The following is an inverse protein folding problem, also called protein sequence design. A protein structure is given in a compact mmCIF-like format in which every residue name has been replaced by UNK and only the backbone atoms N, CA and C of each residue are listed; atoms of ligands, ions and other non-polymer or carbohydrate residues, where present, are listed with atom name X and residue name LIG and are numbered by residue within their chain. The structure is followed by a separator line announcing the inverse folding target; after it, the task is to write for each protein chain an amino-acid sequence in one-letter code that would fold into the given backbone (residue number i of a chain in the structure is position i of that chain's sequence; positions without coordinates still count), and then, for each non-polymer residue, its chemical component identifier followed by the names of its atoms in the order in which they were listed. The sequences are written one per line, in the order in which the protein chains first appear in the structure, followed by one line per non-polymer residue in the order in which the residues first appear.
data_IF_261552936080
#
_entry.id   IF_261552936080
#
_cell.length_a   1.000
_cell.length_b   1.000
_cell.length_c   1.000
_cell.angle_alpha   90.00
_cell.angle_beta   90.00
_cell.angle_gamma   90.00
#
_symmetry.space_group_name_H-M   'P 1'
#
loop_
_entity.id
_entity.type
_entity.pdbx_description
1 polymer ?
#
# COMPACT_ATOMS: atom_id res chain seq x y z
N UNK A 1 11.93 23.44 70.16
CA UNK A 1 12.13 24.79 70.41
C UNK A 1 11.83 25.63 69.33
N UNK A 2 10.33 25.71 68.72
CA UNK A 2 9.52 27.15 69.50
C UNK A 2 9.64 28.18 68.30
N UNK A 3 8.70 28.43 67.86
CA UNK A 3 8.17 29.49 67.34
C UNK A 3 8.77 30.70 65.98
N UNK A 4 7.92 30.80 65.35
CA UNK A 4 6.28 31.73 65.18
C UNK A 4 6.35 31.84 63.66
N UNK A 5 4.69 31.74 62.96
CA UNK A 5 3.94 32.35 63.14
C UNK A 5 3.77 34.27 62.98
N UNK A 6 3.60 34.61 61.47
CA UNK A 6 2.62 35.25 61.02
C UNK A 6 2.44 36.03 60.03
N UNK A 7 1.11 35.98 58.79
CA UNK A 7 0.43 36.86 58.44
C UNK A 7 -0.42 36.42 57.62
N UNK A 8 -1.64 36.16 57.44
CA UNK A 8 -2.63 36.11 56.50
C UNK A 8 -2.49 37.82 56.18
N UNK A 9 -2.54 37.65 54.68
CA UNK A 9 -3.68 39.34 54.03
C UNK A 9 -4.52 38.66 53.05
N UNK A 10 -5.82 38.91 53.94
CA UNK A 10 -6.93 39.43 53.65
C UNK A 10 -7.04 40.30 52.77
N UNK A 11 -7.31 40.60 51.79
CA UNK A 11 -8.06 41.90 50.74
C UNK A 11 -9.41 41.97 49.94
N UNK A 12 -10.43 42.11 50.61
CA UNK A 12 -11.34 43.22 50.01
C UNK A 12 -12.13 42.47 48.61
N UNK A 13 -13.47 41.81 49.39
CA UNK A 13 -14.76 41.98 48.01
C UNK A 13 -14.10 43.70 47.50
N UNK A 14 -14.65 43.37 45.81
CA UNK A 14 -15.24 44.73 46.06
C UNK A 14 -16.38 44.23 45.00
N UNK A 15 -17.66 44.52 45.29
CA UNK A 15 -19.07 44.10 44.62
C UNK A 15 -18.88 45.54 43.92
N UNK A 16 -18.47 45.36 43.08
CA UNK A 16 -19.01 46.74 41.84
C UNK A 16 -20.75 46.31 41.15
N UNK A 17 -21.01 47.17 41.46
CA UNK A 17 -22.53 47.37 41.28
C UNK A 17 -23.09 46.80 39.68
N UNK A 18 -24.07 46.19 39.81
CA UNK A 18 -25.00 45.88 38.71
C UNK A 18 -25.14 47.45 37.77
N UNK A 19 -25.30 47.93 36.85
CA UNK A 19 -25.52 48.64 35.82
C UNK A 19 -26.05 47.83 34.49
N UNK A 20 -27.18 47.73 34.86
CA UNK A 20 -28.22 47.05 33.36
C UNK A 20 -28.06 47.72 32.73
N UNK A 21 -27.76 48.71 32.17
CA UNK A 21 -27.93 49.44 30.90
C UNK A 21 -28.68 48.63 29.48
N UNK A 22 -29.87 48.55 29.50
CA UNK A 22 -30.25 48.13 27.99
C UNK A 22 -29.87 49.11 26.94
N UNK A 23 -28.09 48.49 26.88
CA UNK A 23 -27.90 48.78 24.99
C UNK A 23 -28.53 47.85 24.01
N UNK A 24 -29.73 48.32 23.47
CA UNK A 24 -30.35 47.52 21.90
C UNK A 24 -29.12 47.73 21.48
N UNK A 25 -28.18 46.11 21.16
CA UNK A 25 -27.27 46.16 20.64
C UNK A 25 -28.39 45.85 19.51
N UNK A 26 -27.73 46.60 18.11
CA UNK A 26 -28.03 46.90 16.67
C UNK A 26 -27.69 45.56 16.44
N UNK A 27 -27.74 44.35 16.06
CA UNK A 27 -27.24 43.42 15.31
C UNK A 27 -27.29 43.42 14.19
N UNK A 28 -25.98 44.44 14.10
CA UNK A 28 -25.32 44.33 12.33
C UNK A 28 -24.92 43.08 12.01
N UNK A 29 -25.95 42.69 11.12
CA UNK A 29 -26.13 41.35 10.54
C UNK A 29 -24.55 41.93 9.50
N UNK A 30 -23.39 41.26 10.28
CA UNK A 30 -22.19 41.50 9.22
C UNK A 30 -22.39 40.36 8.25
N UNK A 31 -22.64 41.08 6.72
CA UNK A 31 -22.65 39.78 5.98
C UNK A 31 -21.18 39.28 5.85
N UNK A 32 -20.57 38.21 6.31
CA UNK A 32 -19.34 37.92 6.32
C UNK A 32 -19.68 37.28 5.08
N UNK A 33 -18.29 38.18 3.76
CA UNK A 33 -18.72 36.91 2.95
C UNK A 33 -18.07 35.96 2.52
N UNK A 34 -19.12 34.85 2.24
CA UNK A 34 -18.65 33.26 3.07
C UNK A 34 -17.12 33.27 1.80
N UNK A 35 -15.99 33.08 2.33
CA UNK A 35 -15.34 33.01 1.72
C UNK A 35 -15.04 31.52 1.18
N UNK A 36 -14.75 31.85 -0.49
CA UNK A 36 -14.66 30.45 -1.21
C UNK A 36 -13.51 29.39 -1.06
N UNK A 37 -13.56 28.12 -1.13
CA UNK A 37 -12.23 27.59 -1.31
C UNK A 37 -11.76 27.72 -2.38
N UNK A 38 -10.37 28.02 -2.25
CA UNK A 38 -9.47 28.64 -2.86
C UNK A 38 -8.52 27.90 -4.21
N UNK A 39 -9.62 26.79 -4.79
CA UNK A 39 -9.46 25.95 -5.44
C UNK A 39 -8.01 26.06 -6.83
N UNK A 40 -8.25 27.70 -6.97
CA UNK A 40 -7.13 27.67 -8.05
C UNK A 40 -5.91 28.11 -7.77
N UNK A 41 -6.15 28.47 -6.72
CA UNK A 41 -4.71 28.38 -5.90
C UNK A 41 -4.13 26.99 -5.41
N UNK A 42 -4.72 26.35 -4.79
CA UNK A 42 -4.40 24.37 -4.95
C UNK A 42 -3.85 24.23 -6.31
N UNK A 43 -4.33 24.54 -7.88
CA UNK A 43 -4.15 23.92 -9.18
C UNK A 43 -2.71 25.04 -9.75
N UNK A 44 -2.52 25.92 -8.60
CA UNK A 44 -1.46 26.62 -9.62
C UNK A 44 -0.29 25.92 -8.38
N UNK A 45 -0.08 25.53 -7.40
CA UNK A 45 0.71 25.46 -6.23
C UNK A 45 0.92 23.67 -6.58
N UNK A 46 0.02 22.57 -6.77
CA UNK A 46 0.04 21.69 -7.01
C UNK A 46 0.55 21.11 -8.45
N UNK A 47 1.25 19.54 -8.21
CA UNK A 47 1.59 19.24 -9.30
C UNK A 47 0.32 18.62 -10.16
N UNK A 48 0.46 18.24 -11.68
CA UNK A 48 -0.44 18.14 -12.23
C UNK A 48 -0.37 15.88 -11.67
N UNK A 49 -1.65 15.54 -11.71
CA UNK A 49 -1.73 14.15 -11.20
C UNK A 49 -0.97 13.37 -12.24
N UNK A 50 0.04 12.10 -12.07
CA UNK A 50 0.51 11.16 -13.06
C UNK A 50 -0.14 9.99 -12.77
N UNK A 51 -0.34 9.44 -13.72
CA UNK A 51 -0.76 7.79 -13.24
C UNK A 51 0.46 7.24 -12.16
N UNK A 52 1.71 7.53 -12.07
CA UNK A 52 2.23 6.78 -11.08
C UNK A 52 3.20 7.61 -9.98
N UNK A 53 3.64 7.11 -8.65
CA UNK A 53 3.93 7.71 -7.74
C UNK A 53 4.61 6.69 -6.87
N UNK A 54 5.95 6.92 -7.28
CA UNK A 54 6.67 5.83 -5.71
C UNK A 54 6.91 7.41 -4.72
N UNK A 55 6.81 7.00 -3.86
CA UNK A 55 6.68 7.78 -2.84
C UNK A 55 7.87 7.93 -1.69
N UNK A 56 8.98 7.24 -2.05
CA UNK A 56 10.03 7.05 -1.49
C UNK A 56 11.13 7.55 -2.64
N UNK A 57 10.49 8.14 -3.47
CA UNK A 57 11.79 9.16 -4.35
C UNK A 57 11.04 10.47 -4.23
N UNK A 58 10.22 10.72 -3.79
CA UNK A 58 9.32 11.53 -3.20
C UNK A 58 10.38 12.70 -2.55
N UNK A 59 10.81 13.80 -3.29
CA UNK A 59 11.24 14.85 -2.35
C UNK A 59 10.30 15.94 -2.14
N UNK A 60 9.92 15.91 -0.55
CA UNK A 60 8.80 17.05 -0.47
C UNK A 60 9.23 18.13 -0.23
N UNK A 61 10.81 18.43 0.30
CA UNK A 61 11.56 19.85 0.04
C UNK A 61 11.48 20.21 -1.17
N UNK A 62 11.06 20.17 -2.74
CA UNK A 62 10.51 20.52 -3.61
C UNK A 62 8.81 20.70 -4.02
N UNK A 63 7.96 20.54 -3.01
CA UNK A 63 7.16 20.60 -2.80
C UNK A 63 6.73 21.80 -2.41
N UNK A 64 4.83 22.37 -2.72
CA UNK A 64 4.72 23.90 -2.30
C UNK A 64 4.11 23.60 -0.53
N UNK A 65 5.02 24.24 0.38
CA UNK A 65 4.04 24.30 1.54
C UNK A 65 2.84 24.36 1.43
N UNK A 66 1.81 24.00 2.78
CA UNK A 66 0.82 24.79 2.36
C UNK A 66 0.87 25.60 4.06
N UNK A 67 0.44 27.04 3.66
CA UNK A 67 0.49 28.06 5.40
C UNK A 67 0.14 27.02 6.42
N UNK A 68 0.23 27.51 7.73
CA UNK A 68 -0.41 26.88 8.64
C UNK A 68 -1.80 27.68 8.99
N UNK A 69 -1.90 29.02 8.31
CA UNK A 69 -3.37 29.60 8.65
C UNK A 69 -4.34 28.70 7.64
N UNK A 70 -4.07 28.76 6.31
CA UNK A 70 -5.13 27.97 5.14
C UNK A 70 -5.07 26.81 5.88
N UNK A 71 -4.09 25.61 6.31
CA UNK A 71 -4.38 24.74 6.86
C UNK A 71 -5.31 24.26 7.47
N UNK A 72 -4.97 25.41 8.96
CA UNK A 72 -6.22 25.40 10.18
C UNK A 72 -7.60 26.04 9.34
N UNK A 73 -7.77 26.42 8.75
CA UNK A 73 -8.76 26.73 7.97
C UNK A 73 -9.74 25.96 7.49
N UNK A 74 -9.36 25.58 6.63
CA UNK A 74 -9.34 24.57 5.21
C UNK A 74 -9.99 22.68 6.26
N UNK A 75 -8.67 22.48 6.36
CA UNK A 75 -8.79 21.34 6.95
C UNK A 75 -8.70 20.21 7.85
N UNK A 76 -8.41 21.51 9.78
CA UNK A 76 -7.93 21.01 10.79
C UNK A 76 -9.59 20.54 11.30
N UNK A 77 -9.99 19.44 11.80
CA UNK A 77 -10.83 18.91 12.04
C UNK A 77 -11.69 18.21 11.16
N UNK A 78 -11.41 18.30 9.92
CA UNK A 78 -12.09 17.35 8.84
C UNK A 78 -12.02 15.72 9.47
N UNK A 79 -12.89 14.68 9.19
CA UNK A 79 -13.75 14.15 9.48
C UNK A 79 -12.29 13.01 8.28
N UNK A 80 -12.06 11.78 8.79
CA UNK A 80 -11.37 11.09 7.63
C UNK A 80 -12.16 9.97 7.14
N UNK A 81 -12.69 10.01 5.70
CA UNK A 81 -13.97 8.95 5.32
C UNK A 81 -13.58 7.63 5.81
N UNK A 82 -12.03 7.28 5.77
CA UNK A 82 -11.89 5.96 5.81
C UNK A 82 -10.95 5.76 7.04
N UNK A 83 -10.85 6.45 8.07
CA UNK A 83 -10.36 6.46 9.57
C UNK A 83 -11.62 6.77 10.37
N UNK A 84 -12.51 7.16 10.56
CA UNK A 84 -13.67 7.74 11.72
C UNK A 84 -12.61 7.86 12.82
N UNK A 85 -11.54 7.35 13.49
CA UNK A 85 -11.15 7.19 14.83
C UNK A 85 -10.40 8.75 14.43
N UNK A 86 -9.72 9.44 13.63
CA UNK A 86 -8.42 9.82 13.32
C UNK A 86 -8.86 11.03 11.91
N UNK A 87 -9.81 12.41 12.89
CA UNK A 87 -9.90 13.51 12.31
C UNK A 87 -8.06 13.99 11.76
N UNK A 88 -8.21 14.77 10.24
CA UNK A 88 -7.11 15.66 10.25
C UNK A 88 -7.07 16.36 11.36
N UNK A 89 -5.91 16.84 12.22
CA UNK A 89 -5.60 17.35 13.40
C UNK A 89 -4.74 18.75 12.75
N UNK A 90 -4.61 19.51 13.32
CA UNK A 90 -3.72 20.99 12.70
C UNK A 90 -2.61 20.43 13.85
N UNK A 91 -1.12 20.21 13.64
CA UNK A 91 0.05 20.33 14.32
C UNK A 91 0.83 21.62 14.46
N UNK A 92 1.12 22.02 15.30
CA UNK A 92 2.31 23.46 14.93
C UNK A 92 3.50 22.98 14.59
N UNK A 93 3.91 21.68 15.32
CA UNK A 93 5.43 21.08 14.58
C UNK A 93 5.24 20.44 13.54
N UNK A 94 3.92 20.06 12.47
CA UNK A 94 3.71 19.29 11.09
C UNK A 94 4.19 20.86 10.26
N UNK A 95 4.85 19.68 9.10
CA UNK A 95 4.58 19.91 8.17
C UNK A 95 3.35 19.72 7.08
N UNK A 96 2.86 21.00 5.91
CA UNK A 96 2.32 20.64 4.99
C UNK A 96 2.39 20.70 3.51
N UNK A 97 2.11 19.76 2.72
CA UNK A 97 2.60 20.18 1.64
C UNK A 97 0.95 19.67 0.55
N UNK A 98 1.22 20.88 -0.33
CA UNK A 98 0.51 20.15 -1.82
C UNK A 98 1.03 19.29 -2.53
N UNK A 99 0.32 17.95 -2.77
CA UNK A 99 0.99 17.13 -3.46
C UNK A 99 1.08 17.11 -5.22
N UNK A 100 -0.51 16.74 -5.35
CA UNK A 100 -0.88 16.52 -7.08
C UNK A 100 -1.95 17.24 -6.98
N UNK A 101 -2.98 17.57 -8.15
CA UNK A 101 -4.15 18.18 -8.34
C UNK A 101 -4.46 17.72 -9.71
N UNK A 102 -6.04 16.73 -9.88
CA UNK A 102 -6.52 16.36 -11.03
C UNK A 102 -8.34 17.05 -11.20
N UNK A 103 -8.26 17.93 -12.06
CA UNK A 103 -9.54 18.21 -12.81
C UNK A 103 -10.28 17.17 -12.98
N UNK A 104 -11.38 16.26 -12.46
CA UNK A 104 -12.35 15.81 -12.91
C UNK A 104 -13.98 16.24 -13.22
N UNK A 105 -14.03 17.70 -13.66
CA UNK A 105 -15.03 17.96 -14.55
C UNK A 105 -16.47 18.26 -12.98
N UNK A 106 -17.12 17.82 -12.58
CA UNK A 106 -17.94 18.41 -11.58
C UNK A 106 -16.98 18.66 -10.34
N UNK A 107 -16.04 17.61 -9.98
CA UNK A 107 -15.15 17.59 -8.60
C UNK A 107 -13.42 18.11 -9.28
N UNK A 108 -13.05 17.94 -8.09
CA UNK A 108 -11.12 18.29 -8.31
C UNK A 108 -10.91 17.45 -6.87
N UNK A 109 -9.97 16.81 -7.84
CA UNK A 109 -9.05 15.47 -6.59
C UNK A 109 -7.57 16.21 -6.77
N UNK A 110 -7.21 16.63 -4.98
CA UNK A 110 -6.06 16.68 -4.99
C UNK A 110 -5.53 16.02 -3.53
N UNK A 111 -3.97 16.10 -3.51
CA UNK A 111 -3.44 15.69 -2.35
C UNK A 111 -2.93 15.88 -1.38
N UNK A 112 -2.66 16.21 -0.34
CA UNK A 112 -1.86 16.68 0.74
C UNK A 112 -0.66 15.83 1.61
N UNK A 113 -0.10 16.14 1.45
CA UNK A 113 0.93 15.57 2.45
C UNK A 113 1.29 15.95 3.77
N UNK A 114 0.92 15.09 4.82
CA UNK A 114 1.59 15.81 6.49
C UNK A 114 2.29 14.88 6.84
N UNK A 115 3.54 15.68 7.08
CA UNK A 115 5.03 15.42 7.08
C UNK A 115 4.59 15.48 9.03
N UNK A 116 4.36 14.72 10.18
CA UNK A 116 4.83 14.73 11.41
C UNK A 116 6.16 14.66 12.13
N UNK A 117 5.96 14.97 13.10
CA UNK A 117 7.09 15.39 14.16
C UNK A 117 7.80 13.80 14.46
N UNK A 118 7.19 12.96 14.29
CA UNK A 118 7.97 11.72 14.08
C UNK A 118 8.13 11.00 13.00
N UNK A 119 8.52 11.72 11.67
CA UNK A 119 9.26 11.73 10.49
C UNK A 119 8.17 10.64 9.82
N UNK A 120 6.93 10.28 9.98
CA UNK A 120 5.84 9.78 9.07
C UNK A 120 5.44 10.66 8.32
N UNK A 121 5.26 10.26 6.90
CA UNK A 121 4.11 11.56 5.83
C UNK A 121 2.92 10.40 5.82
N UNK A 122 1.91 11.11 6.23
CA UNK A 122 0.46 10.75 5.90
C UNK A 122 0.19 11.38 4.61
N UNK A 123 -0.53 10.35 3.60
CA UNK A 123 -0.84 10.93 2.56
C UNK A 123 -2.71 11.04 1.93
N UNK A 124 -3.06 12.56 2.02
CA UNK A 124 -4.45 12.78 2.10
C UNK A 124 -5.16 12.42 0.71
N UNK A 125 -6.13 11.94 0.07
CA UNK A 125 -6.30 12.32 -1.01
C UNK A 125 -8.37 13.48 -1.01
N UNK A 126 -7.92 14.51 -1.25
CA UNK A 126 -9.25 15.23 -1.36
C UNK A 126 -10.39 15.71 -2.14
N UNK A 127 -11.58 15.35 -1.68
CA UNK A 127 -12.41 15.59 -3.03
C UNK A 127 -13.26 16.77 -2.76
N UNK A 128 -13.18 18.13 -3.88
CA UNK A 128 -13.75 19.02 -3.53
C UNK A 128 -14.91 19.13 -4.61
N UNK A 129 -16.49 19.14 -4.82
CA UNK A 129 -17.48 19.49 -5.28
C UNK A 129 -17.84 20.86 -5.84
N UNK A 130 -16.95 21.69 -7.21
CA UNK A 130 -17.24 22.45 -7.56
C UNK A 130 -18.52 23.31 -7.60
N UNK A 131 -19.53 22.53 -7.54
CA UNK A 131 -21.13 22.90 -7.89
C UNK A 131 -21.74 23.41 -6.22
N UNK A 132 -21.49 22.68 -5.49
CA UNK A 132 -21.63 22.67 -4.20
C UNK A 132 -20.68 23.69 -3.34
N UNK A 133 -19.71 24.03 -3.88
CA UNK A 133 -18.56 24.42 -3.35
C UNK A 133 -18.28 23.96 -1.63
N UNK A 134 -17.93 22.83 -1.52
CA UNK A 134 -17.52 22.18 -0.66
C UNK A 134 -17.00 20.93 -0.61
N UNK A 135 -15.51 20.76 0.50
CA UNK A 135 -15.09 19.47 0.12
C UNK A 135 -15.87 18.39 0.73
N UNK A 136 -16.05 17.74 0.07
CA UNK A 136 -16.80 15.94 -0.12
C UNK A 136 -16.61 15.29 0.93
N UNK A 137 -15.35 14.97 0.06
CA UNK A 137 -14.02 13.62 1.02
C UNK A 137 -13.08 13.89 1.77
N UNK A 138 -11.87 13.52 2.64
CA UNK A 138 -11.15 13.22 2.90
C UNK A 138 -10.80 11.76 3.08
N UNK A 139 -9.63 11.27 2.23
CA UNK A 139 -9.07 9.87 2.37
C UNK A 139 -7.54 9.43 2.99
N UNK A 140 -7.52 8.95 3.75
CA UNK A 140 -6.13 8.31 4.07
C UNK A 140 -5.66 7.42 2.99
N UNK A 141 -4.24 7.71 2.13
CA UNK A 141 -4.64 7.02 0.98
C UNK A 141 -2.92 6.44 1.33
N UNK A 142 -2.13 6.79 2.23
CA UNK A 142 -1.00 6.39 2.63
C UNK A 142 -0.47 6.37 3.50
N UNK A 143 0.44 5.87 4.21
CA UNK A 143 1.25 6.30 5.41
C UNK A 143 2.53 5.42 4.71
N UNK A 144 3.77 6.68 4.57
CA UNK A 144 5.69 6.57 4.20
C UNK A 144 5.89 6.94 5.69
N UNK A 145 6.94 6.10 5.74
CA UNK A 145 7.73 6.59 7.05
C UNK A 145 8.28 5.08 7.53
N UNK A 146 8.62 5.36 9.01
CA UNK A 146 9.33 4.07 9.80
C UNK A 146 9.72 4.42 11.00
N UNK A 147 9.37 4.20 12.40
CA UNK A 147 10.75 4.05 13.56
C UNK A 147 11.11 2.69 13.44
N UNK A 148 11.93 2.31 14.12
CA UNK A 148 12.46 0.81 14.58
C UNK A 148 12.49 0.09 13.93
N UNK A 149 13.43 0.35 12.47
CA UNK A 149 13.97 -0.81 11.50
C UNK A 149 12.77 -1.22 10.33
N UNK A 150 11.61 -0.95 10.55
CA UNK A 150 10.88 -1.52 9.52
C UNK A 150 11.14 -0.11 8.53
N UNK A 151 10.58 -0.35 7.15
CA UNK A 151 10.47 0.59 6.29
C UNK A 151 9.44 0.46 5.32
N UNK A 152 8.22 1.06 5.01
CA UNK A 152 7.17 1.52 4.24
C UNK A 152 7.42 2.13 2.82
N UNK A 153 7.15 1.49 1.95
CA UNK A 153 7.51 2.24 0.62
C UNK A 153 5.76 2.16 0.08
N UNK A 154 5.43 2.72 -0.41
CA UNK A 154 3.99 3.00 -1.11
C UNK A 154 4.31 3.66 -2.21
N UNK A 155 3.69 2.94 -3.41
CA UNK A 155 3.30 3.18 -5.00
C UNK A 155 2.02 3.53 -5.34
N UNK A 156 1.44 4.75 -5.84
CA UNK A 156 0.18 5.03 -6.06
C UNK A 156 0.19 4.81 -7.73
N UNK A 157 -0.82 4.29 -7.87
CA UNK A 157 -0.93 3.66 -9.28
C UNK A 157 -2.53 4.28 -9.80
N UNK A 158 -2.67 5.46 -10.41
CA UNK A 158 -3.91 6.02 -10.63
C UNK A 158 -4.17 5.40 -11.70
N UNK A 159 -5.67 5.75 -12.58
CA UNK A 159 -6.19 5.26 -13.39
C UNK A 159 -6.24 6.64 -14.17
N UNK A 160 -6.75 6.36 -15.41
CA UNK A 160 -6.29 7.28 -16.88
C UNK A 160 -7.34 8.40 -16.25
N UNK A 161 -8.42 8.67 -15.47
CA UNK A 161 -9.54 9.62 -15.12
C UNK A 161 -8.82 10.31 -13.57
N UNK A 162 -7.79 9.45 -12.93
CA UNK A 162 -7.31 9.76 -11.81
C UNK A 162 -8.43 9.48 -10.49
N UNK A 163 -9.50 9.57 -10.46
CA UNK A 163 -10.49 9.08 -9.91
C UNK A 163 -10.56 7.64 -8.92
N UNK A 164 -9.52 6.53 -9.73
CA UNK A 164 -9.76 5.50 -9.17
C UNK A 164 -8.01 5.14 -9.11
N UNK A 165 -7.61 4.78 -7.94
CA UNK A 165 -5.95 4.10 -6.66
C UNK A 165 -6.19 2.56 -6.78
N UNK A 166 -4.88 2.26 -7.17
CA UNK A 166 -4.42 1.56 -6.94
C UNK A 166 -2.81 1.70 -6.20
N UNK A 167 -2.82 1.21 -4.27
CA UNK A 167 -1.88 1.53 -4.21
C UNK A 167 -1.67 0.31 -3.70
N UNK A 168 0.15 0.00 -3.83
CA UNK A 168 0.72 -1.38 -3.60
C UNK A 168 1.77 -0.58 -1.76
N UNK A 169 1.11 -0.90 -0.82
CA UNK A 169 2.77 -0.82 0.23
C UNK A 169 3.08 -2.14 0.32
N UNK A 170 4.66 -1.86 0.51
CA UNK A 170 5.53 -2.61 0.58
C UNK A 170 5.77 -2.32 1.98
N UNK A 171 6.74 -3.27 2.76
CA UNK A 171 6.47 -3.41 4.53
C UNK A 171 7.95 -4.08 3.93
N UNK A 172 8.81 -3.79 4.75
CA UNK A 172 10.41 -4.25 4.96
C UNK A 172 10.79 -4.24 6.11
N UNK A 173 10.80 -5.66 6.80
CA UNK A 173 11.29 -5.64 8.41
C UNK A 173 12.74 -6.06 8.12
N UNK A 174 13.52 -5.24 8.74
CA UNK A 174 15.49 -5.32 8.70
C UNK A 174 15.16 -6.06 10.25
N UNK A 175 15.41 -7.26 10.30
CA UNK A 175 15.98 -7.76 11.55
C UNK A 175 16.77 -7.86 11.91
N UNK A 176 17.62 -7.01 12.74
CA UNK A 176 18.39 -7.13 13.28
C UNK A 176 19.12 -8.43 14.53
N UNK A 177 19.24 -9.48 14.28
CA UNK A 177 20.32 -10.51 15.19
C UNK A 177 21.46 -10.77 14.98
N UNK A 178 22.14 -10.33 15.94
CA UNK A 178 23.75 -10.60 16.03
C UNK A 178 23.85 -11.52 15.08
N UNK A 179 25.34 -10.77 14.49
CA UNK A 179 26.47 -11.88 13.76
C UNK A 179 25.79 -12.35 12.61
N UNK A 180 26.03 -11.24 11.39
CA UNK A 180 26.30 -11.37 9.95
C UNK A 180 25.74 -12.04 8.99
N UNK A 181 24.31 -12.25 8.70
CA UNK A 181 23.92 -12.29 7.51
C UNK A 181 22.19 -11.83 7.97
N UNK A 182 21.60 -10.80 7.34
CA UNK A 182 20.69 -9.93 7.15
C UNK A 182 19.61 -10.66 6.38
N UNK A 183 18.31 -11.52 7.25
CA UNK A 183 16.99 -11.58 6.49
C UNK A 183 16.19 -10.06 6.08
N UNK A 184 15.67 -10.11 5.07
CA UNK A 184 14.94 -8.82 5.21
C UNK A 184 13.72 -9.40 4.93
N UNK A 185 12.59 -9.46 5.12
CA UNK A 185 11.12 -9.97 5.32
C UNK A 185 10.57 -8.60 4.33
N UNK A 186 9.70 -8.92 3.53
CA UNK A 186 8.79 -8.14 2.38
C UNK A 186 7.68 -8.55 2.68
N UNK A 187 6.79 -7.95 2.86
CA UNK A 187 5.26 -7.83 2.68
C UNK A 187 4.61 -6.69 1.97
N UNK A 188 4.17 -7.54 0.86
CA UNK A 188 3.19 -6.40 0.10
C UNK A 188 2.14 -6.96 0.12
N UNK A 189 0.75 -5.23 0.56
CA UNK A 189 -0.39 -5.30 0.43
C UNK A 189 -0.69 -4.16 -1.25
N UNK A 190 -1.70 -5.12 -1.67
CA UNK A 190 -2.28 -4.21 -2.56
C UNK A 190 -3.53 -3.83 -1.93
N UNK A 191 -4.32 -2.52 -2.37
CA UNK A 191 -5.17 -2.04 -2.05
C UNK A 191 -5.86 -1.16 -3.39
N UNK A 192 -6.89 -1.37 -3.49
CA UNK A 192 -7.75 -0.55 -4.74
C UNK A 192 -8.82 0.16 -3.61
N UNK A 193 -8.60 1.74 -4.16
CA UNK A 193 -9.48 2.77 -3.36
C UNK A 193 -10.38 3.68 -4.63
N UNK A 194 -11.37 3.53 -4.81
CA UNK A 194 -12.71 4.41 -5.87
C UNK A 194 -12.40 5.79 -5.08
N UNK A 195 -12.29 6.92 -5.53
CA UNK A 195 -11.87 8.02 -4.95
C UNK A 195 -13.34 9.15 -4.86
N UNK A 196 -14.13 8.86 -6.34
CA UNK A 196 -15.72 9.56 -6.75
C UNK A 196 -16.80 8.78 -6.34
N UNK A 197 -16.68 7.59 -5.84
CA UNK A 197 -17.87 6.99 -5.41
C UNK A 197 -18.68 7.90 -4.05
N UNK A 198 -19.92 7.73 -3.86
CA UNK A 198 -20.32 8.01 -2.92
C UNK A 198 -20.59 7.16 -1.08
N UNK A 199 -20.01 6.30 -1.49
CA UNK A 199 -19.04 5.68 -0.37
C UNK A 199 -17.60 4.55 -0.88
N UNK A 200 -16.72 5.39 -0.87
CA UNK A 200 -15.44 4.59 -1.44
C UNK A 200 -15.33 2.66 -0.49
N UNK A 201 -15.53 2.01 -1.82
CA UNK A 201 -14.47 0.47 -1.89
C UNK A 201 -13.53 0.46 -1.40
N UNK A 202 -13.22 -0.18 -0.64
CA UNK A 202 -11.97 0.07 0.22
C UNK A 202 -11.21 -2.13 -0.01
N UNK A 203 -11.00 -2.39 -1.37
CA UNK A 203 -10.87 -4.09 -1.29
C UNK A 203 -9.28 -3.69 -0.73
N UNK A 204 -8.72 -4.39 0.36
CA UNK A 204 -7.34 -4.83 0.62
C UNK A 204 -7.53 -6.46 0.06
N UNK A 205 -6.57 -6.83 -0.82
CA UNK A 205 -6.31 -8.07 -0.73
C UNK A 205 -4.97 -8.25 0.46
N UNK A 206 -5.71 -8.59 1.39
CA UNK A 206 -4.97 -8.77 2.77
C UNK A 206 -4.24 -10.80 2.22
N UNK A 207 -3.05 -10.69 2.65
CA UNK A 207 -2.25 -11.46 2.17
C UNK A 207 -2.81 -13.16 2.79
N UNK A 208 -3.79 -13.10 3.79
CA UNK A 208 -4.54 -14.23 4.65
C UNK A 208 -5.53 -15.10 3.70
N UNK A 209 -5.99 -14.82 2.41
CA UNK A 209 -6.64 -15.32 1.66
C UNK A 209 -6.04 -15.84 -0.10
N UNK A 210 -5.57 -16.86 -0.05
CA UNK A 210 -5.78 -17.79 -1.42
C UNK A 210 -4.89 -16.58 -2.37
N UNK A 211 -3.77 -16.34 -2.68
CA UNK A 211 -3.30 -15.61 -3.04
C UNK A 211 -3.11 -16.03 -4.80
N UNK A 212 -4.14 -15.56 -5.35
CA UNK A 212 -4.40 -16.33 -6.83
C UNK A 212 -3.62 -15.04 -7.65
N UNK A 213 -2.64 -15.47 -8.66
CA UNK A 213 -1.93 -14.32 -9.51
C UNK A 213 -2.79 -14.86 -10.68
N UNK A 214 -3.05 -13.39 -11.40
CA UNK A 214 -4.18 -13.63 -12.53
C UNK A 214 -3.63 -12.84 -13.71
N UNK A 215 -3.61 -13.28 -14.82
CA UNK A 215 -2.91 -12.65 -15.93
C UNK A 215 -4.36 -12.68 -17.40
N UNK A 216 -5.05 -11.51 -17.58
CA UNK A 216 -6.25 -11.29 -18.79
C UNK A 216 -5.47 -10.74 -20.45
N UNK A 217 -5.69 -11.31 -21.60
CA UNK A 217 -5.01 -10.92 -22.59
C UNK A 217 -6.11 -9.61 -23.02
N UNK A 218 -5.76 -9.59 -24.38
CA UNK A 218 -6.71 -8.64 -25.36
C UNK A 218 -8.05 -8.88 -25.45
N UNK A 219 -8.11 -10.37 -25.63
CA UNK A 219 -9.69 -11.22 -25.51
C UNK A 219 -10.08 -11.70 -24.29
N UNK A 220 -9.45 -10.89 -23.25
CA UNK A 220 -10.77 -11.32 -21.99
C UNK A 220 -10.19 -12.39 -21.58
N UNK A 221 -9.06 -13.73 -22.01
CA UNK A 221 -9.10 -14.58 -21.52
C UNK A 221 -8.34 -14.72 -20.02
N UNK A 222 -8.18 -15.34 -19.11
CA UNK A 222 -7.34 -15.32 -17.47
C UNK A 222 -6.38 -16.33 -17.61
N UNK A 223 -5.11 -16.44 -17.12
CA UNK A 223 -4.58 -17.71 -16.72
C UNK A 223 -4.83 -16.72 -15.34
N UNK A 224 -5.06 -18.27 -14.30
CA UNK A 224 -4.95 -17.71 -12.97
C UNK A 224 -4.25 -19.18 -12.49
N UNK A 225 -2.86 -18.30 -11.29
CA UNK A 225 -2.20 -19.68 -10.66
C UNK A 225 -2.38 -19.50 -9.11
N UNK A 226 -3.20 -20.23 -8.72
CA UNK A 226 -3.56 -20.64 -7.22
C UNK A 226 -2.16 -21.58 -6.31
N UNK A 227 -2.26 -21.35 -5.05
CA UNK A 227 -1.44 -22.16 -4.17
C UNK A 227 -2.38 -23.82 -3.46
N UNK A 228 -1.59 -24.68 -3.24
CA UNK A 228 -2.02 -25.81 -2.62
C UNK A 228 -1.10 -25.80 -2.07
N UNK A 229 -1.60 -26.81 -0.57
CA UNK A 229 -0.90 -27.30 0.32
C UNK A 229 -0.96 -28.79 0.45
N UNK A 230 -1.32 -29.56 -0.13
CA UNK A 230 -1.24 -30.84 -0.50
C UNK A 230 -0.76 -31.41 -1.60
N UNK A 231 0.25 -31.93 -1.69
CA UNK A 231 1.24 -33.19 -2.81
C UNK A 231 0.52 -34.00 -2.95
N UNK A 232 0.32 -34.26 -4.53
CA UNK A 232 0.04 -35.41 -4.97
C UNK A 232 0.19 -36.38 -4.51
N UNK A 233 -0.83 -37.65 -4.41
CA UNK A 233 -0.19 -38.95 -4.47
C UNK A 233 1.32 -39.77 -4.78
N UNK A 234 0.86 -38.91 -6.39
CA UNK A 234 2.22 -39.52 -7.18
C UNK A 234 3.65 -38.70 -7.09
N UNK A 235 3.78 -37.53 -6.07
CA UNK A 235 5.08 -37.01 -5.49
C UNK A 235 5.70 -37.96 -4.34
N UNK A 236 5.96 -38.46 -3.89
CA UNK A 236 6.29 -39.47 -3.38
C UNK A 236 8.12 -39.79 -3.52
N UNK A 237 8.44 -39.15 -2.08
CA UNK A 237 9.95 -39.36 -1.92
C UNK A 237 10.90 -37.65 -2.73
N UNK A 238 11.90 -38.05 -3.15
CA UNK A 238 12.29 -36.46 -3.86
C UNK A 238 12.00 -35.51 -5.05
N UNK A 239 11.22 -34.32 -4.60
CA UNK A 239 11.06 -33.67 -5.22
C UNK A 239 11.40 -32.22 -5.18
N UNK A 240 11.33 -31.54 -6.29
CA UNK A 240 11.54 -29.62 -6.40
C UNK A 240 9.97 -29.00 -5.83
N UNK A 241 10.20 -28.37 -4.87
CA UNK A 241 9.07 -27.82 -4.28
C UNK A 241 9.42 -26.17 -4.06
N UNK A 242 8.07 -25.35 -5.30
CA UNK A 242 7.93 -24.17 -4.99
C UNK A 242 6.83 -23.41 -4.68
N UNK A 243 7.08 -21.81 -4.01
CA UNK A 243 6.33 -21.14 -3.61
C UNK A 243 6.78 -19.86 -4.31
N UNK A 244 5.63 -18.83 -4.24
CA UNK A 244 6.24 -17.60 -4.60
C UNK A 244 7.34 -16.39 -3.99
N UNK A 245 7.36 -16.98 -2.70
CA UNK A 245 7.99 -16.36 -1.98
C UNK A 245 8.17 -17.07 -0.59
N UNK A 246 9.78 -16.58 -0.52
CA UNK A 246 9.63 -17.55 0.92
C UNK A 246 8.82 -17.71 2.35
N UNK A 247 7.68 -16.73 2.36
CA UNK A 247 6.93 -16.70 3.33
C UNK A 247 5.83 -17.77 2.77
N UNK A 248 4.96 -17.69 1.36
CA UNK A 248 4.28 -18.73 1.21
C UNK A 248 5.01 -20.42 1.54
N UNK A 249 6.08 -20.30 0.69
CA UNK A 249 6.57 -21.69 1.14
C UNK A 249 6.71 -22.15 2.80
N UNK A 250 7.40 -21.49 3.66
CA UNK A 250 6.98 -21.56 5.06
C UNK A 250 5.37 -22.08 5.47
N UNK A 251 4.68 -21.36 4.92
CA UNK A 251 3.19 -21.70 4.84
C UNK A 251 2.28 -22.54 4.41
N UNK A 252 3.44 -23.86 3.92
CA UNK A 252 2.95 -24.62 3.23
C UNK A 252 1.98 -24.69 1.84
N UNK A 253 2.50 -22.76 1.50
CA UNK A 253 1.40 -22.58 0.38
C UNK A 253 2.93 -22.78 -1.36
N UNK A 254 2.19 -23.48 -1.92
CA UNK A 254 3.13 -24.53 -3.06
C UNK A 254 2.40 -23.95 -4.29
N UNK A 255 2.97 -23.32 -5.20
CA UNK A 255 2.57 -23.11 -6.91
C UNK A 255 2.94 -24.19 -7.90
N UNK A 256 4.05 -25.18 -7.38
CA UNK A 256 4.49 -26.23 -8.24
C UNK A 256 5.44 -27.37 -7.04
N UNK A 257 5.17 -28.14 -8.02
CA UNK A 257 5.71 -29.57 -7.24
C UNK A 257 6.37 -30.07 -8.46
N UNK A 258 7.56 -31.29 -8.56
CA UNK A 258 7.85 -32.28 -9.05
C UNK A 258 8.04 -33.73 -8.38
N UNK A 259 8.16 -34.74 -9.32
CA UNK A 259 9.01 -35.65 -8.87
C UNK A 259 10.57 -36.25 -9.12
N UNK A 260 11.57 -35.36 -9.58
CA UNK A 260 12.40 -35.41 -10.50
C UNK A 260 12.52 -36.20 -11.53
N UNK A 261 11.58 -36.86 -11.73
CA UNK A 261 11.30 -37.59 -13.07
C UNK A 261 10.80 -36.44 -13.86
N UNK A 262 10.13 -36.97 -14.99
CA UNK A 262 9.27 -36.48 -16.36
C UNK A 262 8.12 -35.66 -15.70
N UNK A 263 7.21 -35.86 -14.38
CA UNK A 263 5.84 -35.45 -13.89
C UNK A 263 6.23 -34.35 -12.53
N UNK A 264 5.09 -33.55 -13.30
CA UNK A 264 5.36 -32.16 -12.59
C UNK A 264 3.82 -31.37 -12.42
N UNK A 265 3.41 -31.00 -11.32
CA UNK A 265 1.80 -30.63 -10.87
C UNK A 265 2.07 -28.86 -10.54
N UNK A 266 1.13 -27.94 -11.34
CA UNK A 266 0.68 -26.80 -10.83
C UNK A 266 -0.78 -26.40 -10.81
N UNK A 267 -1.23 -25.82 -9.74
CA UNK A 267 -2.67 -25.53 -9.85
C UNK A 267 -2.66 -23.54 -10.90
N UNK A 268 -3.33 -24.33 -12.06
CA UNK A 268 -3.87 -23.35 -13.18
C UNK A 268 -5.44 -23.16 -13.08
N UNK A 269 -6.03 -22.29 -12.95
CA UNK A 269 -7.48 -22.00 -13.16
C UNK A 269 -8.09 -22.80 -12.46
N UNK A 270 -7.78 -22.82 -11.29
CA UNK A 270 -8.49 -23.56 -9.87
C UNK A 270 -8.01 -24.97 -9.78
N UNK A 271 -7.59 -25.34 -10.98
CA UNK A 271 -7.49 -27.22 -11.19
C UNK A 271 -5.55 -27.35 -11.05
N UNK A 272 -5.64 -28.58 -10.40
CA UNK A 272 -4.12 -29.00 -10.08
C UNK A 272 -3.81 -29.59 -11.10
N UNK A 273 -3.03 -29.41 -11.98
CA UNK A 273 -2.50 -29.47 -13.44
C UNK A 273 -1.18 -29.84 -13.74
N UNK A 274 -0.96 -31.47 -14.70
CA UNK A 274 -0.47 -32.41 -14.38
C UNK A 274 0.43 -31.83 -16.05
N UNK A 275 1.83 -31.94 -15.86
CA UNK A 275 2.64 -31.34 -17.31
C UNK A 275 3.80 -32.44 -16.55
N UNK A 276 4.24 -32.68 -18.03
CA UNK A 276 5.31 -33.82 -18.71
C UNK A 276 6.51 -32.39 -18.91
N UNK A 277 7.58 -33.41 -18.38
CA UNK A 277 9.01 -32.33 -19.26
C UNK A 277 9.42 -33.06 -20.31
N UNK A 278 9.45 -32.07 -21.07
CA UNK A 278 9.49 -32.16 -22.58
C UNK A 278 11.09 -32.14 -23.20
N UNK A 279 11.88 -30.94 -22.21
CA UNK A 279 13.68 -30.59 -22.20
C UNK A 279 13.99 -29.81 -21.23
N UNK A 280 15.05 -30.15 -21.41
CA UNK A 280 16.01 -29.47 -19.82
C UNK A 280 17.29 -28.74 -20.92
N UNK A 281 17.39 -28.01 -20.25
CA UNK A 281 19.19 -27.26 -20.50
C UNK A 281 19.71 -26.63 -19.44
N UNK A 282 20.59 -26.68 -19.34
CA UNK A 282 21.91 -26.47 -18.04
C UNK A 282 22.77 -25.51 -19.23
N UNK A 283 22.75 -24.27 -18.24
CA UNK A 283 23.94 -23.14 -18.60
C UNK A 283 24.49 -23.30 -17.94
N UNK A 284 25.94 -22.47 -18.62
CA UNK A 284 27.08 -22.52 -18.49
C UNK A 284 27.40 -21.86 -16.27
N UNK A 285 26.62 -21.21 -16.70
CA UNK A 285 26.37 -20.35 -14.97
C UNK A 285 25.41 -21.30 -13.31
N UNK A 286 25.50 -22.84 -14.27
CA UNK A 286 24.71 -23.34 -13.27
C UNK A 286 23.38 -22.93 -12.93
N UNK A 287 22.68 -22.67 -14.17
CA UNK A 287 21.02 -22.06 -14.09
C UNK A 287 20.55 -23.10 -15.00
N UNK A 288 19.40 -23.66 -14.64
CA UNK A 288 18.73 -24.90 -15.00
C UNK A 288 17.08 -24.19 -15.81
N UNK A 289 16.97 -24.46 -17.42
CA UNK A 289 15.82 -24.15 -17.85
C UNK A 289 14.66 -25.66 -18.43
N UNK A 290 14.20 -25.31 -17.83
CA UNK A 290 12.78 -26.58 -17.71
C UNK A 290 11.96 -26.44 -18.42
N UNK A 291 11.66 -27.31 -19.76
CA UNK A 291 10.57 -27.22 -20.47
C UNK A 291 9.45 -27.86 -20.28
N UNK A 292 8.20 -28.01 -19.80
CA UNK A 292 6.97 -28.43 -19.60
C UNK A 292 5.98 -28.66 -20.58
N UNK A 293 5.07 -29.41 -20.68
CA UNK A 293 3.38 -29.25 -21.47
C UNK A 293 2.64 -30.25 -20.88
N UNK A 294 1.48 -29.28 -21.03
CA UNK A 294 -0.12 -30.31 -20.66
C UNK A 294 -1.14 -30.04 -21.88
N UNK A 295 -1.77 -30.68 -21.50
CA UNK A 295 -3.19 -30.54 -22.97
C UNK A 295 -3.36 -29.04 -22.93
N UNK A 296 -3.36 -27.86 -22.29
CA UNK A 296 -3.76 -26.54 -22.44
C UNK A 296 -2.76 -25.75 -22.13
N UNK A 297 -1.57 -25.90 -21.75
CA UNK A 297 -0.76 -25.21 -21.08
C UNK A 297 0.70 -25.50 -21.88
N UNK A 298 2.09 -24.70 -21.97
CA UNK A 298 3.31 -25.11 -21.74
C UNK A 298 4.13 -23.89 -20.52
N UNK A 299 4.75 -24.72 -20.02
CA UNK A 299 5.51 -24.49 -18.80
C UNK A 299 7.13 -24.21 -19.24
N UNK A 300 7.53 -22.64 -18.67
CA UNK A 300 9.38 -23.15 -18.47
C UNK A 300 9.48 -22.70 -17.49
N UNK A 301 10.45 -23.24 -16.48
CA UNK A 301 10.85 -22.59 -15.49
C UNK A 301 12.89 -22.48 -15.79
N UNK A 302 12.75 -21.19 -15.06
CA UNK A 302 14.37 -20.86 -14.97
C UNK A 302 14.60 -20.55 -13.89
N UNK A 303 15.55 -21.86 -13.30
CA UNK A 303 16.01 -21.90 -11.84
C UNK A 303 17.42 -21.67 -11.53
N UNK A 304 18.18 -21.20 -10.87
CA UNK A 304 19.44 -21.46 -9.97
C UNK A 304 19.61 -21.63 -8.43
N UNK A 305 20.21 -22.15 -8.21
CA UNK A 305 20.86 -22.52 -6.66
C UNK A 305 21.12 -21.60 -6.29
N UNK A 306 20.40 -21.68 -4.92
CA UNK A 306 20.44 -20.21 -3.95
C UNK A 306 21.83 -20.49 -3.06
N UNK A 307 21.55 -21.67 -2.37
CA UNK A 307 22.76 -22.60 -1.61
C UNK A 307 21.75 -23.52 -0.71
N UNK A 308 22.53 -24.26 0.07
CA UNK A 308 22.26 -26.15 0.68
C UNK A 308 21.52 -25.35 1.81
N UNK A 309 20.08 -26.02 2.16
CA UNK A 309 19.37 -26.42 3.34
C UNK A 309 19.82 -27.63 4.23
N UNK A 310 20.17 -28.13 3.37
CA UNK A 310 20.53 -29.50 4.55
C UNK A 310 21.59 -30.61 3.62
N UNK A 311 21.84 -32.10 4.25
CA UNK A 311 22.79 -32.59 3.54
C UNK A 311 22.37 -32.92 2.29
N UNK A 312 20.85 -32.93 1.75
CA UNK A 312 20.01 -33.64 0.99
C UNK A 312 19.32 -32.53 -0.45
N UNK A 313 18.82 -31.19 0.67
CA UNK A 313 18.06 -30.30 -0.04
C UNK A 313 19.06 -29.25 -0.26
N UNK A 314 18.62 -28.65 -2.05
CA UNK A 314 19.16 -26.96 -2.13
C UNK A 314 17.96 -26.66 -2.31
N UNK A 315 18.14 -24.89 -1.82
CA UNK A 315 17.34 -24.09 -2.43
C UNK A 315 17.42 -23.02 -3.36
N UNK A 316 16.54 -22.91 -4.44
CA UNK A 316 16.50 -22.49 -5.63
C UNK A 316 15.33 -21.26 -5.50
N UNK A 317 16.21 -20.47 -6.59
CA UNK A 317 15.18 -19.03 -6.78
C UNK A 317 15.11 -19.13 -8.54
N UNK A 318 13.85 -18.31 -9.26
CA UNK A 318 13.78 -18.43 -10.26
C UNK A 318 12.19 -17.78 -10.75
N UNK A 319 12.53 -18.09 -12.08
CA UNK A 319 11.01 -17.81 -12.75
C UNK A 319 10.24 -19.03 -13.43
N UNK A 320 8.73 -18.98 -13.51
CA UNK A 320 7.86 -19.68 -14.06
C UNK A 320 7.38 -19.27 -14.88
N UNK A 321 7.43 -19.83 -16.37
CA UNK A 321 6.33 -18.88 -17.11
C UNK A 321 5.21 -20.06 -17.85
N UNK A 322 4.26 -19.32 -17.60
CA UNK A 322 3.28 -20.41 -18.38
C UNK A 322 2.39 -19.71 -18.84
N UNK A 323 2.31 -20.57 -20.70
CA UNK A 323 1.73 -20.38 -21.34
C UNK A 323 0.20 -20.98 -22.22
N UNK A 324 -0.31 -20.39 -21.89
CA UNK A 324 -1.61 -20.63 -22.53
C UNK A 324 -1.88 -21.34 -23.95
N UNK A 325 -2.52 -22.09 -24.73
CA UNK A 325 -2.25 -22.23 -26.17
C UNK A 325 -3.37 -21.11 -27.23
N UNK A 326 -4.01 -20.14 -26.30
CA UNK A 326 -4.63 -18.57 -26.85
C UNK A 326 -3.39 -17.51 -26.88
N UNK A 327 -2.37 -17.94 -26.32
CA UNK A 327 -0.93 -16.76 -26.20
C UNK A 327 -0.49 -16.12 -25.11
N UNK A 328 -1.99 -16.04 -23.74
CA UNK A 328 -1.96 -15.24 -23.04
C UNK A 328 -0.56 -16.04 -21.97
N UNK A 329 0.64 -15.12 -21.13
CA UNK A 329 1.21 -15.49 -20.72
C UNK A 329 1.43 -14.56 -19.62
N UNK A 330 1.53 -16.29 -18.16
CA UNK A 330 1.92 -15.16 -17.20
C UNK A 330 3.23 -15.80 -16.68
N UNK A 331 4.07 -14.41 -16.18
CA UNK A 331 5.35 -14.84 -15.08
C UNK A 331 5.41 -14.18 -14.35
N UNK A 332 5.66 -15.46 -13.16
CA UNK A 332 6.16 -15.78 -11.73
C UNK A 332 7.50 -16.01 -10.99
N UNK A 333 7.46 -15.38 -10.03
CA UNK A 333 8.71 -15.34 -9.36
C UNK A 333 8.59 -16.36 -8.69
N UNK A 334 9.78 -17.42 -8.35
CA UNK A 334 9.66 -18.69 -6.95
C UNK A 334 10.93 -18.66 -6.24
N UNK A 335 10.53 -18.97 -5.11
CA UNK A 335 11.73 -19.67 -4.02
C UNK A 335 10.82 -21.24 -3.15
N UNK A 336 11.80 -21.64 -3.45
CA UNK A 336 11.44 -23.34 -2.73
C UNK A 336 12.75 -24.17 -2.46
N UNK A 337 12.62 -25.53 -2.68
CA UNK A 337 13.58 -26.84 -2.06
C UNK A 337 13.64 -27.59 -2.84
N UNK A 338 14.44 -27.85 -3.37
CA UNK A 338 14.74 -29.47 -4.36
C UNK A 338 15.50 -30.47 -3.29
N UNK A 339 14.98 -31.51 -3.10
CA UNK A 339 16.02 -32.17 -2.24
C UNK A 339 14.83 -33.88 -2.00
N UNK A 340 15.88 -34.92 -1.43
CA UNK A 340 15.39 -35.95 -0.34
C UNK A 340 16.15 -35.55 0.68
#
# INVERSE_FOLDING_TARGET
MKYLQIASIILLFVISACSSKNEKASAAKNNAIEEKFPIDYIRKVSMERRKYYNLDSLDAQTLTPIDSSFFKKWFDKRTVDNDNSNPIKFDLFSRYYFFDFKDAGKTVLFSIIWMDETGYNLFYNITYNKSSEQLERVDLIAVNGGDGGQSVSNYLNFNVLGDGLNLTTVISDEYSRNDHNYVIQVDSVLTKIELLQPKVSYSTNDSKRVKEWRVTDSSGNTIRIGSFSTLPPEIDGCSCVFSIDTNDFKNNRFIYVNNYEQTSYMKVNGSLVKFTQVDVKENDDNSLIEYYKSDNFEMIIKGKDEGRNSDETWLKRGRIIIKNKKGSTILLNFYGECGC
#
